data_IF_685996736153
#
_entry.id   IF_685996736153
#
_cell.length_a   1.000
_cell.length_b   1.000
_cell.length_c   1.000
_cell.angle_alpha   90.00
_cell.angle_beta   90.00
_cell.angle_gamma   90.00
#
_symmetry.space_group_name_H-M   'P 1'
#
loop_
_entity.id
_entity.type
_entity.pdbx_description
1 polymer ?
#
# COMPACT_ATOMS: atom_id res chain seq x y z
N UNK A 1 20.30 -48.86 -26.54
CA UNK A 1 18.65 -48.62 -26.31
C UNK A 1 18.51 -47.50 -25.52
N UNK A 2 17.42 -46.48 -26.40
CA UNK A 2 17.22 -45.26 -26.10
C UNK A 2 16.15 -45.63 -25.27
N UNK A 3 16.13 -44.74 -24.33
CA UNK A 3 14.91 -44.39 -23.37
C UNK A 3 14.50 -42.80 -23.34
N UNK A 4 13.76 -42.24 -23.62
CA UNK A 4 13.66 -41.03 -23.59
C UNK A 4 12.17 -40.81 -22.91
N UNK A 5 12.63 -40.30 -21.46
CA UNK A 5 10.92 -39.77 -20.52
C UNK A 5 10.08 -38.89 -21.24
N UNK A 6 9.44 -38.43 -21.45
CA UNK A 6 8.29 -37.24 -21.67
C UNK A 6 8.16 -36.72 -20.82
N UNK A 7 9.06 -35.12 -20.17
CA UNK A 7 8.71 -34.52 -19.21
C UNK A 7 7.80 -33.41 -20.25
N UNK A 8 6.74 -33.50 -20.02
CA UNK A 8 5.45 -32.39 -20.69
C UNK A 8 5.12 -31.53 -19.79
N UNK A 9 5.87 -30.63 -19.16
CA UNK A 9 5.07 -29.55 -17.72
C UNK A 9 4.22 -29.18 -18.79
N UNK A 10 3.08 -29.43 -18.16
CA UNK A 10 1.87 -28.57 -17.97
C UNK A 10 1.87 -27.11 -17.40
N UNK A 11 2.14 -26.48 -17.92
CA UNK A 11 1.43 -25.34 -17.46
C UNK A 11 0.16 -25.10 -17.40
N UNK A 12 -0.17 -25.38 -16.06
CA UNK A 12 -1.48 -25.01 -16.01
C UNK A 12 -1.60 -23.44 -15.46
N UNK A 13 -2.28 -22.65 -16.85
CA UNK A 13 -2.28 -21.29 -16.46
C UNK A 13 -3.51 -21.00 -15.39
N UNK A 14 -3.15 -20.47 -14.02
CA UNK A 14 -4.32 -20.80 -13.05
C UNK A 14 -5.32 -19.27 -13.72
N UNK A 15 -6.10 -19.90 -14.23
CA UNK A 15 -7.05 -18.77 -15.32
C UNK A 15 -7.77 -18.15 -14.31
N UNK A 16 -7.69 -17.01 -13.59
CA UNK A 16 -8.50 -16.48 -12.23
C UNK A 16 -10.07 -16.42 -13.20
N UNK A 17 -11.06 -16.94 -12.73
CA UNK A 17 -12.21 -16.50 -12.85
C UNK A 17 -12.34 -14.72 -12.59
N UNK A 18 -12.91 -14.50 -13.64
CA UNK A 18 -12.95 -12.60 -13.80
C UNK A 18 -14.26 -12.53 -12.85
N UNK A 19 -14.26 -12.41 -11.77
CA UNK A 19 -14.87 -11.29 -10.52
C UNK A 19 -16.34 -10.69 -11.35
N UNK A 20 -17.36 -11.18 -10.47
CA UNK A 20 -18.83 -10.17 -11.16
C UNK A 20 -18.67 -9.20 -10.23
N UNK A 21 -18.00 -8.95 -9.07
CA UNK A 21 -17.93 -8.16 -7.94
C UNK A 21 -16.98 -6.76 -8.15
N UNK A 22 -16.96 -5.45 -8.22
CA UNK A 22 -16.13 -4.45 -8.50
C UNK A 22 -15.13 -4.94 -7.39
N UNK A 23 -13.93 -4.17 -7.39
CA UNK A 23 -12.39 -4.51 -6.62
C UNK A 23 -12.88 -3.58 -5.62
N UNK A 24 -12.58 -3.52 -4.40
CA UNK A 24 -12.59 -2.49 -3.42
C UNK A 24 -11.07 -2.11 -3.47
N UNK A 25 -10.92 -0.65 -2.79
CA UNK A 25 -9.49 -0.51 -2.35
C UNK A 25 -9.37 0.06 -0.87
N UNK A 26 -8.49 -0.32 -0.08
CA UNK A 26 -7.99 0.28 1.13
C UNK A 26 -6.83 0.38 0.81
N UNK A 27 -7.36 1.95 1.78
CA UNK A 27 -6.37 2.35 1.80
C UNK A 27 -5.34 2.58 3.31
N UNK A 28 -4.21 2.63 3.63
CA UNK A 28 -3.59 2.48 5.13
C UNK A 28 -2.47 3.41 5.22
N UNK A 29 -3.04 4.66 6.15
CA UNK A 29 -2.41 5.65 6.37
C UNK A 29 -0.61 5.18 7.20
N UNK A 30 0.01 6.00 6.83
CA UNK A 30 1.25 6.06 7.65
C UNK A 30 1.24 6.52 9.12
N UNK A 31 2.73 6.21 9.57
CA UNK A 31 2.71 6.73 11.41
C UNK A 31 2.11 8.41 11.26
N UNK A 32 1.81 8.24 12.64
CA UNK A 32 0.79 9.88 13.30
C UNK A 32 -0.55 10.30 12.40
N UNK A 33 -1.17 9.40 11.63
CA UNK A 33 -1.84 9.84 10.85
C UNK A 33 -2.94 8.94 11.14
N UNK A 34 -3.85 8.89 10.12
CA UNK A 34 -5.44 8.24 10.13
C UNK A 34 -5.89 8.09 8.72
N UNK A 35 -7.54 7.38 8.45
CA UNK A 35 -7.87 7.29 6.93
C UNK A 35 -7.55 8.58 6.40
N UNK A 36 -7.86 9.71 7.64
CA UNK A 36 -8.16 11.31 6.79
C UNK A 36 -6.66 11.47 5.65
N UNK A 37 -5.63 10.72 5.78
CA UNK A 37 -4.45 11.17 5.22
C UNK A 37 -4.84 10.97 3.88
N UNK A 38 -5.58 10.13 3.39
CA UNK A 38 -6.10 9.65 2.03
C UNK A 38 -7.59 10.79 1.30
N UNK A 39 -8.54 11.70 2.23
CA UNK A 39 -9.09 12.04 1.93
C UNK A 39 -9.03 12.80 0.18
N UNK A 40 -8.16 13.90 -0.16
CA UNK A 40 -7.92 14.29 -0.89
C UNK A 40 -7.72 12.75 -2.77
N UNK A 41 -6.58 12.08 -2.09
CA UNK A 41 -5.94 11.22 -3.20
C UNK A 41 -7.16 9.91 -2.84
N UNK A 42 -7.73 10.13 -2.73
CA UNK A 42 -8.82 8.72 -2.71
C UNK A 42 -10.28 9.13 -3.59
N UNK A 43 -10.50 10.57 -4.18
CA UNK A 43 -11.40 11.64 -4.69
C UNK A 43 -11.57 10.76 -6.56
N UNK A 44 -10.20 10.93 -7.54
CA UNK A 44 -9.85 10.24 -8.25
C UNK A 44 -10.46 8.73 -8.76
N UNK A 45 -10.17 8.03 -7.56
CA UNK A 45 -10.42 6.54 -7.24
C UNK A 45 -11.90 6.41 -7.49
N UNK A 46 -12.71 7.27 -6.28
CA UNK A 46 -14.38 7.31 -6.16
C UNK A 46 -14.63 8.29 -7.39
N UNK A 47 -14.20 8.69 -8.21
CA UNK A 47 -14.92 9.34 -9.70
C UNK A 47 -14.59 8.34 -10.15
N UNK A 48 -13.64 7.47 -10.54
CA UNK A 48 -13.61 6.09 -11.78
C UNK A 48 -14.47 5.28 -10.94
N UNK A 49 -14.82 5.51 -10.03
CA UNK A 49 -16.09 4.23 -9.86
C UNK A 49 -15.42 2.69 -8.63
N UNK A 50 -14.63 3.33 -7.82
CA UNK A 50 -14.40 2.43 -7.40
C UNK A 50 -15.02 2.42 -5.96
N UNK A 51 -15.09 1.78 -5.07
CA UNK A 51 -15.69 1.55 -3.56
C UNK A 51 -14.59 1.58 -2.65
N UNK A 52 -13.86 2.78 -1.74
CA UNK A 52 -13.05 2.99 -1.42
C UNK A 52 -12.86 2.64 0.05
N UNK A 53 -12.07 2.63 0.95
CA UNK A 53 -12.39 2.31 2.43
C UNK A 53 -10.74 3.37 2.99
N UNK A 54 -11.02 4.00 3.91
CA UNK A 54 -9.85 4.15 4.64
C UNK A 54 -9.97 4.30 5.95
N UNK A 55 -9.70 2.98 6.82
CA UNK A 55 -10.10 2.60 8.34
C UNK A 55 -8.84 3.24 8.77
N UNK A 56 -8.76 3.39 10.08
CA UNK A 56 -7.80 3.72 11.15
C UNK A 56 -7.19 2.58 11.14
N UNK A 57 -6.01 2.53 11.45
CA UNK A 57 -5.03 1.48 12.27
C UNK A 57 -5.70 1.78 13.70
N UNK A 58 -4.85 0.97 14.15
CA UNK A 58 -5.75 0.28 15.86
C UNK A 58 -5.23 1.54 16.41
N UNK A 59 -5.72 2.11 17.62
CA UNK A 59 -5.74 2.94 18.72
C UNK A 59 -4.92 4.57 17.64
N UNK A 60 -5.62 4.59 16.58
CA UNK A 60 -5.39 6.08 15.67
C UNK A 60 -6.50 7.00 15.63
N UNK A 61 -7.52 6.80 16.21
CA UNK A 61 -8.45 7.61 16.09
C UNK A 61 -8.36 8.71 17.56
N UNK A 62 -8.85 9.94 17.07
CA UNK A 62 -9.16 11.16 18.34
C UNK A 62 -9.61 10.59 19.32
N UNK A 63 -8.75 10.59 20.80
CA UNK A 63 -9.14 10.24 21.85
C UNK A 63 -8.67 8.98 22.11
N UNK A 64 -8.20 8.21 21.51
CA UNK A 64 -7.80 6.85 21.51
C UNK A 64 -7.14 6.53 23.12
N UNK A 65 -6.88 5.34 23.40
CA UNK A 65 -6.25 5.04 24.75
C UNK A 65 -4.85 4.80 24.49
N UNK A 66 -4.06 5.46 24.49
CA UNK A 66 -2.60 5.84 24.41
C UNK A 66 -1.94 4.46 25.24
N UNK A 67 -2.44 3.79 26.18
CA UNK A 67 -1.97 2.56 27.15
C UNK A 67 -2.20 1.28 26.17
N UNK A 68 -3.37 1.27 25.06
CA UNK A 68 -3.18 0.54 24.13
C UNK A 68 -2.62 0.57 22.93
N UNK A 69 -2.48 2.07 22.85
CA UNK A 69 -1.49 2.36 21.31
C UNK A 69 -0.21 1.68 22.24
N UNK A 70 0.41 2.52 23.55
CA UNK A 70 2.07 2.05 23.50
C UNK A 70 2.38 0.32 23.30
N UNK A 71 1.58 -0.48 23.65
CA UNK A 71 1.29 -2.12 23.39
C UNK A 71 1.26 -2.43 21.66
N UNK A 72 0.79 -1.60 21.04
CA UNK A 72 0.22 -1.81 19.27
C UNK A 72 1.55 -2.16 18.59
N UNK A 73 1.92 -3.05 17.65
CA UNK A 73 2.85 -3.28 16.57
C UNK A 73 2.44 -3.48 15.56
N UNK A 74 3.21 -3.74 13.98
CA UNK A 74 3.11 -3.96 13.42
C UNK A 74 2.47 -5.32 13.15
N UNK A 75 2.27 -6.27 13.71
CA UNK A 75 1.87 -7.77 13.20
C UNK A 75 -0.05 -7.04 14.20
N UNK A 76 -0.39 -6.45 14.99
CA UNK A 76 -1.82 -6.17 15.40
C UNK A 76 -2.55 -5.37 14.06
N UNK A 77 -1.49 -4.10 13.70
CA UNK A 77 -1.90 -3.45 12.62
C UNK A 77 -1.69 -4.40 11.07
N UNK A 78 -0.85 -4.96 10.97
CA UNK A 78 -1.26 -5.98 10.17
C UNK A 78 -2.33 -7.10 9.84
N UNK A 79 -2.93 -7.68 11.37
CA UNK A 79 -3.84 -8.54 11.02
C UNK A 79 -5.25 -7.49 11.36
N UNK A 80 -5.10 -6.40 11.79
CA UNK A 80 -6.91 -5.85 11.86
C UNK A 80 -6.92 -4.91 9.84
N UNK A 81 -5.68 -4.92 9.37
CA UNK A 81 -6.18 -4.67 7.99
C UNK A 81 -6.58 -6.16 7.30
N UNK A 82 -5.52 -6.87 7.69
CA UNK A 82 -6.27 -8.52 7.02
C UNK A 82 -7.34 -8.99 6.81
N UNK A 83 -7.67 -8.62 8.53
CA UNK A 83 -9.00 -8.98 9.05
C UNK A 83 -10.01 -8.14 8.20
N UNK A 84 -9.97 -6.92 7.74
CA UNK A 84 -10.65 -5.68 6.88
C UNK A 84 -10.91 -5.99 5.83
N UNK A 85 -9.79 -7.00 5.29
CA UNK A 85 -9.75 -7.22 3.55
C UNK A 85 -10.27 -8.31 3.68
N UNK A 86 -10.50 -9.22 4.31
CA UNK A 86 -11.34 -10.46 4.64
C UNK A 86 -12.53 -10.32 4.66
N UNK A 87 -13.23 -9.39 4.92
CA UNK A 87 -14.86 -8.92 5.70
C UNK A 87 -15.39 -8.36 4.22
N UNK A 88 -14.53 -8.12 3.26
CA UNK A 88 -14.82 -7.73 1.85
C UNK A 88 -15.73 -8.07 1.05
N UNK A 89 -16.38 -8.12 -0.10
CA UNK A 89 -17.37 -8.85 -0.85
C UNK A 89 -16.07 -9.50 -1.91
N UNK A 90 -14.79 -8.64 -2.21
CA UNK A 90 -13.84 -8.92 -3.36
C UNK A 90 -12.86 -8.70 -2.19
N UNK A 91 -11.67 -9.76 -3.06
CA UNK A 91 -10.05 -9.25 -2.54
C UNK A 91 -9.69 -8.03 -3.11
N UNK A 92 -9.83 -6.66 -2.42
CA UNK A 92 -9.33 -5.52 -1.96
C UNK A 92 -7.71 -5.14 -2.75
N UNK A 93 -7.91 -4.07 -3.89
CA UNK A 93 -6.43 -3.26 -3.74
C UNK A 93 -6.18 -2.73 -2.43
N UNK A 94 -4.67 -2.86 -2.01
CA UNK A 94 -4.23 -2.28 -0.87
C UNK A 94 -3.54 -1.20 -1.38
N UNK A 95 -3.53 -0.01 -0.82
CA UNK A 95 -2.62 0.86 -1.00
C UNK A 95 -2.57 2.05 0.56
N UNK A 96 -1.10 1.48 0.68
CA UNK A 96 -0.53 1.94 2.11
C UNK A 96 0.69 2.65 1.60
N UNK A 97 0.60 4.14 2.10
CA UNK A 97 1.57 5.22 2.50
C UNK A 97 2.94 5.28 3.66
N UNK A 98 3.85 5.18 3.94
CA UNK A 98 4.86 5.50 4.87
C UNK A 98 4.94 3.57 5.26
N UNK A 99 4.48 3.59 6.90
CA UNK A 99 4.21 2.81 7.70
C UNK A 99 2.80 1.83 7.13
N UNK A 100 2.30 2.55 6.53
CA UNK A 100 1.14 1.93 5.95
C UNK A 100 1.26 0.85 4.88
N UNK A 101 2.37 1.20 4.30
CA UNK A 101 3.14 0.56 3.10
C UNK A 101 3.68 -0.65 3.39
N UNK A 102 4.47 -0.84 4.55
CA UNK A 102 4.63 -1.88 5.11
C UNK A 102 3.62 -3.08 5.77
N UNK A 103 2.66 -2.08 6.61
CA UNK A 103 1.23 -2.85 7.00
C UNK A 103 0.86 -3.90 5.99
N UNK A 104 0.59 -2.63 4.69
CA UNK A 104 -0.19 -3.74 3.58
C UNK A 104 0.64 -4.83 3.01
N UNK A 105 1.82 -4.83 3.07
CA UNK A 105 3.12 -5.98 2.60
C UNK A 105 2.39 -6.95 3.30
N UNK A 106 2.79 -6.52 5.03
CA UNK A 106 2.32 -7.80 6.06
C UNK A 106 0.93 -8.14 5.81
N UNK A 107 -0.04 -7.59 5.70
CA UNK A 107 -1.86 -7.96 5.78
C UNK A 107 -1.69 -8.64 4.62
N UNK A 108 -1.32 -8.35 3.11
CA UNK A 108 -1.27 -9.35 2.08
C UNK A 108 -0.86 -10.67 1.97
N UNK A 109 0.06 -10.85 3.22
CA UNK A 109 0.41 -12.45 3.76
C UNK A 109 -0.61 -13.22 4.52
N UNK A 110 -1.80 -12.65 5.19
CA UNK A 110 -3.16 -12.95 5.95
C UNK A 110 -4.33 -12.87 5.31
N UNK A 111 -4.55 -12.33 3.60
CA UNK A 111 -5.61 -12.33 3.17
C UNK A 111 -5.40 -12.29 1.82
N UNK A 112 -6.39 -12.46 0.63
CA UNK A 112 -6.27 -12.52 -0.50
C UNK A 112 -6.52 -10.87 -0.79
N UNK A 113 -5.72 -10.70 -1.92
CA UNK A 113 -5.59 -8.99 -2.05
C UNK A 113 -5.40 -9.13 -4.07
N UNK A 114 -6.38 -7.93 -4.78
CA UNK A 114 -6.12 -8.11 -5.68
C UNK A 114 -4.68 -7.50 -6.42
N UNK A 115 -4.27 -6.64 -5.58
CA UNK A 115 -2.83 -5.42 -5.72
C UNK A 115 -2.16 -4.73 -4.61
N UNK A 116 -1.45 -4.74 -4.83
CA UNK A 116 -0.52 -3.53 -3.75
C UNK A 116 -0.22 -2.19 -4.41
N UNK A 117 -0.32 -1.04 -3.91
CA UNK A 117 0.43 -0.04 -4.04
C UNK A 117 0.86 0.53 -2.64
N UNK A 118 2.12 0.95 -3.47
CA UNK A 118 3.11 1.20 -1.83
C UNK A 118 3.28 2.39 -1.76
N UNK A 119 2.61 3.51 -1.45
CA UNK A 119 3.48 4.78 -1.71
C UNK A 119 4.51 5.15 -0.20
N UNK A 120 5.64 5.27 -0.72
CA UNK A 120 6.97 5.67 -0.23
C UNK A 120 6.77 4.77 1.26
N UNK A 121 7.04 3.66 0.85
CA UNK A 121 6.52 2.88 2.15
C UNK A 121 8.22 2.58 2.47
N UNK A 122 7.22 1.95 4.26
CA UNK A 122 8.36 1.64 5.08
C UNK A 122 9.64 0.50 4.70
N UNK A 123 10.49 0.29 4.95
CA UNK A 123 11.34 -0.88 4.78
C UNK A 123 11.30 -2.01 5.60
N UNK A 124 10.69 -3.11 4.91
CA UNK A 124 10.39 -4.31 5.61
C UNK A 124 11.65 -5.31 6.32
N UNK A 125 11.76 -5.77 7.39
CA UNK A 125 12.84 -6.64 8.21
C UNK A 125 13.94 -7.02 6.94
N UNK A 126 15.31 -6.39 7.38
CA UNK A 126 16.42 -6.95 6.74
C UNK A 126 16.64 -6.09 5.36
N UNK A 127 15.40 -4.97 4.99
CA UNK A 127 16.42 -4.19 4.41
C UNK A 127 17.14 -3.07 5.13
N UNK A 128 18.12 -2.61 4.62
CA UNK A 128 19.42 -1.39 5.59
C UNK A 128 18.85 -0.38 4.63
N UNK A 129 18.95 0.71 5.75
CA UNK A 129 19.02 2.18 4.61
C UNK A 129 19.64 2.24 4.02
N UNK A 130 19.68 3.16 3.19
CA UNK A 130 20.78 3.44 1.92
C UNK A 130 20.98 5.02 1.51
N UNK A 131 20.76 6.18 2.46
CA UNK A 131 20.86 6.99 2.62
C UNK A 131 21.37 7.67 3.84
N UNK A 132 22.48 8.89 4.13
CA UNK A 132 22.70 9.40 5.33
C UNK A 132 21.48 9.78 5.81
N UNK A 133 20.85 10.46 5.70
CA UNK A 133 19.47 11.41 6.15
C UNK A 133 18.61 10.06 7.22
N UNK A 134 18.51 8.77 6.02
CA UNK A 134 17.69 8.00 6.80
C UNK A 134 18.96 7.08 8.28
N UNK A 135 19.68 7.29 7.90
CA UNK A 135 20.69 6.30 9.28
C UNK A 135 20.19 7.58 9.81
N UNK A 136 20.49 8.51 10.02
CA UNK A 136 20.16 9.97 10.99
C UNK A 136 19.02 10.08 11.25
N UNK A 137 18.00 9.78 10.63
CA UNK A 137 16.38 9.49 11.35
C UNK A 137 16.48 8.05 12.23
N UNK A 138 17.32 6.76 11.95
CA UNK A 138 17.42 5.63 12.45
C UNK A 138 18.18 6.14 14.05
N UNK A 139 19.63 6.39 13.79
CA UNK A 139 20.07 6.92 15.00
C UNK A 139 19.27 7.64 16.32
N UNK A 140 18.53 9.05 15.50
CA UNK A 140 17.96 9.74 16.52
C UNK A 140 17.02 9.59 17.21
N UNK A 141 15.78 8.19 16.31
CA UNK A 141 14.81 7.65 17.93
C UNK A 141 16.30 6.99 18.97
N UNK A 142 16.92 6.36 18.96
CA UNK A 142 17.93 6.16 19.48
C UNK A 142 18.14 6.69 20.96
N UNK A 143 17.81 8.24 20.51
CA UNK A 143 18.32 8.96 21.81
C UNK A 143 16.88 9.36 22.54
N UNK A 144 15.90 9.25 21.91
CA UNK A 144 14.70 9.29 22.90
C UNK A 144 14.64 8.79 24.03
N UNK A 145 15.63 7.66 24.34
CA UNK A 145 15.65 6.35 25.22
C UNK A 145 14.19 5.42 25.06
N UNK A 146 13.87 4.90 25.64
CA UNK A 146 12.95 3.96 25.97
C UNK A 146 11.21 4.78 25.51
N UNK A 147 11.62 4.85 23.82
CA UNK A 147 10.49 5.29 23.46
C UNK A 147 9.40 4.38 23.06
N UNK A 148 10.38 3.06 22.47
CA UNK A 148 9.28 2.05 21.82
C UNK A 148 8.34 1.35 23.41
N UNK A 149 8.29 1.52 24.75
CA UNK A 149 7.42 1.43 25.80
C UNK A 149 6.30 2.77 25.81
N UNK A 150 6.32 3.49 25.00
CA UNK A 150 5.04 4.54 24.76
C UNK A 150 5.10 4.99 23.48
N UNK A 151 3.91 5.77 23.45
CA UNK A 151 3.12 6.56 22.60
C UNK A 151 4.30 7.74 22.49
N UNK A 152 4.34 8.19 21.08
CA UNK A 152 5.94 9.19 20.53
C UNK A 152 4.43 9.93 19.85
N UNK A 153 4.23 10.92 20.78
CA UNK A 153 3.82 12.18 19.83
C UNK A 153 4.45 12.63 18.81
N UNK A 154 3.38 13.55 18.10
CA UNK A 154 4.37 13.68 16.68
C UNK A 154 4.93 15.24 17.13
N UNK A 155 6.26 15.70 16.50
CA UNK A 155 6.65 16.72 16.62
C UNK A 155 6.77 17.47 14.92
N UNK A 156 6.15 19.09 15.01
CA UNK A 156 5.76 19.69 14.24
C UNK A 156 7.43 19.89 13.34
N UNK A 157 8.29 19.95 13.62
CA UNK A 157 9.72 20.30 12.97
C UNK A 157 10.21 19.48 12.63
N UNK A 158 10.13 18.47 13.15
CA UNK A 158 10.19 17.05 12.50
C UNK A 158 9.81 16.47 11.38
N UNK A 159 7.89 16.64 11.67
CA UNK A 159 6.97 16.50 10.48
C UNK A 159 7.19 17.60 9.00
N UNK A 160 8.03 19.01 9.39
CA UNK A 160 8.05 20.00 8.69
C UNK A 160 9.00 19.57 8.46
N UNK A 161 9.86 19.12 8.42
CA UNK A 161 11.46 18.91 7.81
C UNK A 161 11.69 17.78 6.88
N UNK A 162 10.96 16.77 7.17
CA UNK A 162 10.69 15.35 6.55
C UNK A 162 9.46 14.88 5.74
N UNK A 163 8.52 15.80 6.47
CA UNK A 163 7.15 14.81 6.28
C UNK A 163 6.53 15.79 5.41
N UNK A 164 5.93 16.90 5.50
CA UNK A 164 5.21 17.72 5.24
C UNK A 164 6.31 18.97 4.50
N UNK A 165 7.21 18.57 4.31
CA UNK A 165 8.29 19.65 3.69
C UNK A 165 7.67 20.47 2.51
N UNK A 166 7.42 19.94 1.74
CA UNK A 166 6.80 20.52 0.67
C UNK A 166 5.36 21.36 0.47
N UNK A 167 4.87 21.31 1.48
CA UNK A 167 3.42 21.72 1.48
C UNK A 167 3.83 23.47 1.83
N UNK A 168 3.00 24.13 1.46
CA UNK A 168 2.75 25.53 1.87
C UNK A 168 2.48 25.60 4.00
N UNK A 169 3.11 26.51 3.86
CA UNK A 169 3.12 27.02 5.48
C UNK A 169 2.05 26.61 6.50
N UNK A 170 0.83 27.17 5.75
CA UNK A 170 -0.65 26.89 5.98
C UNK A 170 -1.04 25.47 6.41
N UNK A 171 -0.59 24.68 5.04
CA UNK A 171 -1.56 23.32 4.59
C UNK A 171 -0.56 22.85 5.34
N UNK A 172 0.82 23.04 5.39
CA UNK A 172 1.57 21.71 6.48
C UNK A 172 1.15 22.29 7.97
N UNK A 173 0.44 23.32 9.23
CA UNK A 173 0.37 23.30 9.70
C UNK A 173 -1.26 22.49 10.19
N UNK A 174 -2.18 23.11 8.74
CA UNK A 174 -3.87 22.40 8.72
C UNK A 174 -3.58 21.13 8.92
N UNK A 175 -2.76 19.98 8.32
CA UNK A 175 -2.19 18.93 7.82
C UNK A 175 -1.98 18.32 9.56
N UNK A 176 -0.96 18.92 10.14
CA UNK A 176 -0.30 18.47 11.29
C UNK A 176 -1.24 18.54 12.57
N UNK A 177 -1.94 19.46 12.33
CA UNK A 177 -3.14 19.55 13.68
C UNK A 177 -4.08 18.09 13.51
N UNK A 178 -4.07 17.08 12.27
CA UNK A 178 -4.66 16.17 12.68
C UNK A 178 -4.07 14.59 13.04
N UNK A 179 -2.79 15.30 13.28
CA UNK A 179 -1.81 14.41 13.69
C UNK A 179 -2.16 13.61 14.79
N UNK A 180 -1.96 12.20 15.15
CA UNK A 180 -1.93 11.58 16.45
C UNK A 180 -1.11 11.15 16.92
N UNK A 181 -0.45 10.31 18.21
CA UNK A 181 0.49 10.00 18.45
C UNK A 181 1.02 8.61 17.56
N UNK A 182 1.96 8.23 17.59
CA UNK A 182 2.28 6.75 17.34
C UNK A 182 2.46 5.82 18.19
N UNK A 183 2.37 4.78 17.55
CA UNK A 183 2.89 3.72 18.78
C UNK A 183 4.64 3.40 18.72
N UNK A 184 4.88 3.69 19.84
CA UNK A 184 7.04 4.04 19.90
C UNK A 184 7.30 2.54 19.45
N UNK A 185 6.44 1.20 20.07
CA UNK A 185 6.98 -0.27 19.54
C UNK A 185 6.32 -0.46 18.27
N UNK A 186 5.71 0.37 17.25
CA UNK A 186 5.64 -0.47 15.77
C UNK A 186 6.74 0.64 15.25
N UNK A 187 6.98 1.98 15.84
CA UNK A 187 7.97 3.11 15.33
C UNK A 187 9.36 2.06 15.11
N UNK A 188 9.36 1.30 16.56
CA UNK A 188 10.75 0.22 16.56
C UNK A 188 11.32 -0.70 15.88
N UNK A 189 10.09 -1.07 15.47
CA UNK A 189 9.66 -2.37 14.51
C UNK A 189 10.06 -2.23 13.44
N UNK A 190 9.20 -1.30 12.80
CA UNK A 190 9.73 -0.92 11.45
C UNK A 190 11.31 0.12 11.12
N UNK A 191 11.51 0.97 11.98
CA UNK A 191 12.79 2.01 11.10
C UNK A 191 13.64 1.36 12.16
N UNK A 192 13.78 0.29 13.30
CA UNK A 192 15.08 -0.32 14.18
C UNK A 192 14.97 -1.98 14.05
N UNK A 193 14.42 -2.19 13.23
CA UNK A 193 14.25 -3.73 12.69
C UNK A 193 15.41 -4.68 13.35
N UNK A 194 16.39 -4.06 13.36
CA UNK A 194 17.52 -4.73 13.70
C UNK A 194 17.61 -4.93 15.04
N UNK A 195 16.96 -4.48 15.99
CA UNK A 195 16.89 -4.66 17.59
C UNK A 195 15.36 -5.31 17.89
N UNK A 196 14.88 -5.77 16.50
CA UNK A 196 13.29 -6.26 17.06
C UNK A 196 13.70 -7.73 16.39
N UNK A 197 13.83 -8.68 18.11
CA UNK A 197 13.98 -10.14 17.93
C UNK A 197 12.76 -10.63 17.25
N UNK A 198 11.80 -10.57 17.09
CA UNK A 198 10.50 -11.02 16.74
C UNK A 198 10.28 -10.96 15.62
N UNK A 199 11.01 -9.99 14.63
CA UNK A 199 10.96 -9.71 13.09
C UNK A 199 9.21 -9.18 12.85
N UNK A 200 8.49 -8.79 13.68
CA UNK A 200 7.86 -8.56 13.48
C UNK A 200 7.26 -7.96 12.21
N UNK A 201 8.10 -6.99 11.30
CA UNK A 201 8.67 -6.13 10.17
C UNK A 201 8.93 -7.18 9.32
N UNK A 202 8.85 -8.34 8.92
CA UNK A 202 9.50 -9.64 8.45
C UNK A 202 8.19 -9.25 7.15
N UNK A 203 8.48 -9.44 6.28
CA UNK A 203 7.63 -10.02 4.65
C UNK A 203 8.22 -10.40 3.88
N UNK A 204 7.82 -11.92 3.51
CA UNK A 204 8.35 -12.72 3.03
C UNK A 204 7.59 -12.80 1.40
N UNK A 205 7.71 -11.42 0.56
CA UNK A 205 7.06 -10.82 -0.46
C UNK A 205 6.62 -12.22 -1.19
N UNK A 206 7.77 -13.15 -1.70
CA UNK A 206 7.31 -14.17 -2.98
C UNK A 206 6.33 -14.84 -2.55
N UNK A 207 5.68 -14.99 -1.37
CA UNK A 207 4.17 -15.50 -0.68
C UNK A 207 2.94 -14.59 -1.50
N UNK A 208 3.15 -13.22 -1.77
CA UNK A 208 2.32 -12.07 -2.15
C UNK A 208 2.20 -12.77 -3.93
N UNK A 209 1.08 -13.34 -4.30
CA UNK A 209 0.88 -13.31 -5.99
C UNK A 209 0.35 -12.38 -6.69
N UNK A 210 -0.30 -11.07 -5.77
CA UNK A 210 -0.88 -9.90 -6.53
C UNK A 210 0.53 -8.86 -7.10
N UNK A 211 -0.01 -8.56 -8.24
CA UNK A 211 0.70 -7.21 -8.67
C UNK A 211 1.02 -6.23 -7.87
N UNK A 212 2.24 -5.73 -7.87
CA UNK A 212 2.92 -4.50 -7.17
C UNK A 212 3.30 -3.31 -7.98
N UNK A 213 2.67 -1.88 -7.16
CA UNK A 213 3.35 -0.64 -7.66
C UNK A 213 3.85 -0.30 -6.72
N UNK A 214 5.07 -0.26 -6.14
CA UNK A 214 5.81 0.94 -5.97
C UNK A 214 5.92 2.34 -6.21
N UNK A 215 6.10 3.53 -5.44
CA UNK A 215 6.10 4.65 -6.00
C UNK A 215 7.15 5.49 -4.86
N UNK A 216 8.08 6.72 -5.05
CA UNK A 216 8.74 6.71 -4.50
C UNK A 216 8.56 8.55 -4.67
N UNK A 217 9.13 9.35 -4.10
CA UNK A 217 8.94 10.41 -4.05
C UNK A 217 10.92 11.09 -4.27
N UNK A 218 11.32 11.39 -5.20
CA UNK A 218 12.59 11.69 -5.49
C UNK A 218 13.83 12.51 -4.24
N UNK A 219 12.89 13.36 -3.52
CA UNK A 219 12.94 14.16 -2.57
C UNK A 219 12.88 13.52 -0.87
N UNK A 220 12.36 12.52 -0.89
CA UNK A 220 11.77 11.52 0.28
C UNK A 220 13.19 11.35 1.33
N UNK A 221 13.65 12.07 2.30
CA UNK A 221 14.40 12.00 3.48
C UNK A 221 13.84 10.65 4.33
N UNK A 222 12.53 10.10 4.50
CA UNK A 222 12.33 9.63 4.76
C UNK A 222 12.20 7.78 5.01
N UNK A 223 11.89 7.97 3.89
CA UNK A 223 11.89 6.68 2.81
C UNK A 223 12.23 6.42 1.41
N UNK A 224 13.85 7.21 1.23
CA UNK A 224 14.55 7.48 -0.07
C UNK A 224 13.85 6.50 -1.47
N UNK A 225 13.78 7.05 -2.29
CA UNK A 225 13.80 6.25 -3.37
C UNK A 225 14.30 5.10 -3.61
N UNK A 226 15.79 5.01 -3.54
CA UNK A 226 17.02 3.95 -3.51
C UNK A 226 16.81 3.04 -2.14
N UNK A 227 15.85 3.27 -1.58
CA UNK A 227 15.59 2.02 -0.31
C UNK A 227 14.23 1.59 -1.10
N UNK A 228 13.31 2.70 -1.19
CA UNK A 228 12.11 1.88 -1.99
C UNK A 228 12.49 1.02 -3.17
N UNK A 229 13.15 1.38 -3.83
CA UNK A 229 13.62 0.61 -5.19
C UNK A 229 14.01 -1.09 -4.97
N UNK A 230 14.98 -1.21 -3.65
CA UNK A 230 15.27 -2.17 -3.28
C UNK A 230 14.43 -3.17 -2.51
N UNK A 231 13.70 -2.47 -1.71
CA UNK A 231 12.05 -2.63 -1.39
C UNK A 231 11.09 -3.91 -2.36
N UNK A 232 11.00 -2.95 -3.55
CA UNK A 232 9.85 -3.40 -4.79
C UNK A 232 11.15 -4.73 -5.26
N UNK A 233 12.40 -4.29 -5.31
CA UNK A 233 13.16 -5.73 -6.11
C UNK A 233 12.96 -6.87 -5.20
N UNK A 234 12.07 -6.93 -4.50
CA UNK A 234 12.22 -8.46 -3.89
C UNK A 234 11.19 -9.23 -4.24
N UNK A 235 10.30 -7.93 -4.67
CA UNK A 235 8.96 -9.00 -5.71
C UNK A 235 9.58 -9.52 -7.07
N UNK A 236 8.91 -10.70 -7.39
CA UNK A 236 9.08 -11.03 -8.51
C UNK A 236 8.60 -10.30 -9.48
N UNK A 237 9.69 -10.49 -10.51
CA UNK A 237 10.03 -8.95 -11.42
C UNK A 237 8.71 -8.51 -12.42
N UNK A 238 8.22 -9.74 -13.17
CA UNK A 238 7.26 -9.69 -13.69
C UNK A 238 5.77 -8.77 -13.13
N UNK A 239 5.93 -9.28 -11.49
CA UNK A 239 4.21 -8.65 -10.48
C UNK A 239 5.11 -7.14 -10.27
N UNK A 240 6.12 -6.94 -9.74
CA UNK A 240 6.62 -5.89 -9.47
C UNK A 240 7.08 -4.46 -10.61
N UNK A 241 6.38 -3.41 -10.60
CA UNK A 241 6.68 -2.07 -10.52
C UNK A 241 7.16 -1.08 -10.22
N UNK A 242 8.23 -0.23 -10.24
CA UNK A 242 8.53 0.86 -9.27
C UNK A 242 8.68 2.38 -10.59
N UNK A 243 7.68 3.17 -9.82
CA UNK A 243 8.33 4.98 -10.14
C UNK A 243 8.64 5.84 -9.68
N UNK A 244 9.25 6.67 -9.90
CA UNK A 244 9.78 8.18 -9.25
C UNK A 244 9.17 9.35 -9.57
N UNK A 245 8.73 9.73 -8.53
CA UNK A 245 8.23 11.04 -9.00
C UNK A 245 9.70 12.34 -8.55
N UNK A 246 10.05 12.64 -9.59
CA UNK A 246 11.50 13.52 -8.85
C UNK A 246 11.61 14.68 -7.77
N UNK A 247 10.12 15.09 -8.35
CA UNK A 247 10.06 16.72 -7.32
C UNK A 247 9.46 16.17 -6.17
N UNK A 248 8.70 15.11 -5.97
CA UNK A 248 7.90 14.98 -4.62
C UNK A 248 9.32 14.49 -3.32
N UNK A 249 8.45 14.39 -2.23
CA UNK A 249 8.62 14.12 -1.27
C UNK A 249 7.95 13.00 -0.41
N UNK A 250 8.02 13.20 0.87
CA UNK A 250 7.67 11.93 1.51
C UNK A 250 5.82 12.06 1.41
N UNK A 251 5.29 12.75 1.48
CA UNK A 251 4.00 12.84 1.50
C UNK A 251 3.46 13.14 -0.11
N UNK A 252 3.49 11.44 -0.43
CA UNK A 252 2.99 11.15 -1.78
C UNK A 252 1.24 11.83 -1.98
N UNK A 253 0.37 11.79 -0.84
CA UNK A 253 -0.87 11.43 -0.50
C UNK A 253 -1.73 13.10 -0.68
N UNK A 254 -0.81 14.06 -0.72
CA UNK A 254 -1.30 15.47 -0.26
C UNK A 254 0.05 16.77 -0.74
N UNK A 255 0.91 16.41 -1.58
CA UNK A 255 1.71 17.39 -2.12
C UNK A 255 0.97 17.98 -3.50
N UNK A 256 1.06 19.16 -3.93
CA UNK A 256 0.97 19.39 -5.18
C UNK A 256 0.75 18.35 -6.38
N UNK A 257 1.83 17.89 -6.88
CA UNK A 257 1.78 16.40 -7.33
C UNK A 257 1.05 15.66 -7.44
N UNK A 258 0.04 15.51 -6.34
CA UNK A 258 -0.66 14.40 -5.64
C UNK A 258 -1.55 13.92 -6.78
N UNK A 259 -1.61 14.60 -7.72
CA UNK A 259 -3.00 13.82 -8.77
C UNK A 259 -2.26 13.25 -9.87
N UNK A 260 -1.54 13.18 -10.08
CA UNK A 260 -0.32 12.00 -10.74
C UNK A 260 -0.21 11.03 -10.55
N UNK A 261 -0.05 11.23 -9.14
CA UNK A 261 0.18 9.78 -8.48
C UNK A 261 -0.87 9.12 -8.80
N UNK A 262 -2.16 9.36 -8.50
CA UNK A 262 -3.56 9.22 -8.60
C UNK A 262 -3.58 8.69 -9.98
N UNK A 263 -3.31 9.11 -10.82
CA UNK A 263 -3.27 9.19 -12.77
C UNK A 263 -3.19 7.70 -12.71
N UNK A 264 -1.51 7.99 -12.21
CA UNK A 264 -0.50 6.58 -12.86
C UNK A 264 -1.01 5.26 -11.53
N UNK A 265 -1.60 5.33 -10.53
CA UNK A 265 -1.81 4.55 -9.84
C UNK A 265 -3.33 3.84 -10.62
N UNK A 266 -4.27 4.45 -10.57
CA UNK A 266 -5.24 4.80 -11.93
C UNK A 266 -5.10 3.58 -13.16
N UNK A 267 -4.00 4.24 -13.69
CA UNK A 267 -4.08 3.75 -15.14
C UNK A 267 -3.05 2.64 -14.75
N UNK A 268 -2.21 2.23 -14.17
CA UNK A 268 -1.50 0.90 -13.61
C UNK A 268 -2.36 -0.04 -12.96
N UNK A 269 -3.37 -0.17 -12.43
CA UNK A 269 -4.54 -0.41 -12.06
C UNK A 269 -5.76 -1.31 -13.14
N UNK A 270 -5.83 -0.48 -14.97
CA UNK A 270 -6.52 -0.67 -15.75
C UNK A 270 -5.71 -1.23 -16.20
N UNK A 271 -4.34 -1.30 -16.58
CA UNK A 271 -3.74 -2.00 -17.59
C UNK A 271 -2.85 -3.80 -16.96
N UNK A 272 -3.49 -3.75 -15.20
CA UNK A 272 -3.78 -4.92 -14.75
C UNK A 272 -5.31 -5.93 -14.92
N UNK A 273 -6.01 -5.31 -15.94
CA UNK A 273 -7.78 -5.51 -15.29
C UNK A 273 -8.41 -5.11 -14.34
N UNK A 274 -7.78 -4.18 -12.98
CA UNK A 274 -8.29 -4.23 -12.17
C UNK A 274 -9.39 -3.11 -12.23
N UNK A 275 -10.78 -3.38 -12.11
CA UNK A 275 -11.12 -2.03 -12.29
C UNK A 275 -12.75 -2.11 -11.35
N UNK A 276 -13.01 -1.19 -11.45
CA UNK A 276 -14.50 -0.39 -10.65
C UNK A 276 -15.44 -1.28 -10.88
N UNK A 277 -15.64 -1.55 -11.88
CA UNK A 277 -16.88 -2.62 -12.41
C UNK A 277 -16.96 -3.57 -12.80
N UNK A 278 -17.47 -4.93 -12.67
CA UNK A 278 -16.98 -6.20 -13.40
C UNK A 278 -17.42 -6.06 -15.02
N UNK A 279 -16.34 -6.47 -15.44
CA UNK A 279 -16.49 -6.45 -17.33
C UNK A 279 -17.69 -7.14 -17.47
N UNK A 280 -18.77 -6.16 -18.01
CA UNK A 280 -20.31 -6.80 -18.76
C UNK A 280 -19.31 -7.89 -19.41
N UNK A 281 -19.97 -8.71 -19.63
CA UNK A 281 -19.68 -9.98 -20.15
C UNK A 281 -20.51 -9.31 -22.34
N UNK A 282 -19.42 -9.24 -22.64
CA UNK A 282 -20.09 -8.70 -24.12
C UNK A 282 -21.33 -9.65 -24.64
N UNK A 283 -22.38 -9.64 -24.19
CA UNK A 283 -23.61 -10.53 -25.08
C UNK A 283 -22.84 -10.43 -26.40
N UNK A 284 -22.69 -11.49 -27.10
CA UNK A 284 -23.12 -12.06 -28.81
C UNK A 284 -24.15 -11.99 -28.61
N UNK A 285 -24.42 -10.85 -29.51
CA UNK A 285 -25.95 -10.90 -30.22
C UNK A 285 -25.97 -12.11 -31.46
N UNK A 286 -26.56 -13.08 -30.63
CA UNK A 286 -26.76 -14.16 -31.92
C UNK A 286 -27.98 -13.50 -32.80
N UNK A 287 -27.36 -13.19 -33.84
CA UNK A 287 -28.83 -12.80 -34.61
C UNK A 287 -29.14 -14.24 -35.43
N UNK A 288 -30.08 -14.62 -35.17
CA UNK A 288 -30.55 -15.75 -35.95
C UNK A 288 -31.29 -15.27 -37.53
N UNK A 289 -30.29 -15.68 -38.16
CA UNK A 289 -30.92 -15.35 -39.77
C UNK A 289 -32.48 -16.49 -39.88
N UNK A 290 -33.50 -15.46 -39.78
CA UNK A 290 -34.64 -15.73 -40.32
C UNK A 290 -34.40 -16.75 -41.49
N UNK A 291 -35.25 -17.96 -41.92
CA UNK A 291 -35.67 -18.99 -42.78
C UNK A 291 -36.22 -17.72 -43.32
N UNK A 292 -36.07 -17.36 -44.68
CA UNK A 292 -37.53 -16.99 -45.48
C UNK A 292 -38.23 -18.26 -45.91
N UNK A 293 -39.25 -18.18 -45.69
CA UNK A 293 -40.24 -19.62 -46.95
C UNK A 293 -40.15 -18.67 -48.35
N UNK A 294 -39.64 -19.41 -49.05
CA UNK A 294 -40.32 -18.86 -50.52
C UNK A 294 -41.44 -19.98 -50.78
N UNK A 295 -42.90 -19.68 -50.90
CA UNK A 295 -43.77 -20.27 -51.28
C UNK A 295 -44.63 -19.48 -52.24
N UNK A 296 -44.30 -19.76 -53.62
CA UNK A 296 -45.04 -20.25 -55.15
C UNK A 296 -46.37 -18.98 -55.00
N UNK A 297 -46.00 -18.88 -56.88
CA UNK A 297 -46.98 -18.86 -57.54
C UNK A 297 -46.69 -18.11 -58.59
#
# INVERSE_FOLDING_TARGET
PNDRLPYGRRQSAFRMKKSSVATPIVFVHGAFCGGWAFDTFREPFEAAGFETHAPNLPHHERGADLEQLAQAGLKEYAQSIGQYARELRAPPVLIGHSLGGLVVQLAAMQAPVAGLVLLAPSAPWGVPPTTLDEHGNHFGLSLLGDYWRRPVPPDFRVARATTIDRLSRDDARRTFARFVPESGRAIREAVQWWLDTSMAGQAPVYRIAAPVLGLAGGRDRVNPASTIRRVIARFPGEQAHFHEFPEMSHWLVGEPETPDVAKLTLQWLEARGIGAKPERAKRKTLTLFGFGDSAGA
#
